data_IF_497078058462
#
_entry.id   IF_497078058462
#
_cell.length_a   1.000
_cell.length_b   1.000
_cell.length_c   1.000
_cell.angle_alpha   90.00
_cell.angle_beta   90.00
_cell.angle_gamma   90.00
#
_symmetry.space_group_name_H-M   'P 1'
#
loop_
_entity.id
_entity.type
_entity.pdbx_description
1 polymer ?
#
# COMPACT_ATOMS: atom_id res chain seq x y z
N UNK A 1 0.50 -37.14 62.82
CA UNK A 1 0.93 -35.48 62.00
C UNK A 1 -0.12 -35.06 61.59
N UNK A 2 -0.13 -33.71 61.87
CA UNK A 2 -1.14 -32.67 61.41
C UNK A 2 -1.65 -32.60 59.92
N UNK A 3 -2.84 -33.15 59.45
CA UNK A 3 -3.17 -32.67 58.00
C UNK A 3 -3.15 -30.92 57.39
N UNK A 4 -2.17 -31.33 55.96
CA UNK A 4 -2.50 -30.11 55.67
C UNK A 4 -3.88 -29.52 55.69
N UNK A 5 -4.12 -28.13 55.51
CA UNK A 5 -5.69 -27.71 55.60
C UNK A 5 -5.30 -27.74 54.04
N UNK A 6 -6.80 -28.70 53.17
CA UNK A 6 -7.01 -27.95 51.70
C UNK A 6 -7.43 -26.59 51.88
N UNK A 7 -6.99 -25.47 51.27
CA UNK A 7 -7.94 -24.19 50.90
C UNK A 7 -8.55 -24.50 49.68
N UNK A 8 -9.74 -24.61 49.92
CA UNK A 8 -11.13 -24.82 49.04
C UNK A 8 -10.49 -23.53 47.76
N UNK A 9 -9.95 -24.37 46.82
CA UNK A 9 -10.24 -23.41 45.53
C UNK A 9 -11.42 -22.63 45.01
N UNK A 10 -11.45 -21.27 44.83
CA UNK A 10 -12.39 -20.26 45.13
C UNK A 10 -13.70 -20.69 43.96
N UNK A 11 -14.26 -21.17 44.51
CA UNK A 11 -15.41 -21.50 43.42
C UNK A 11 -16.64 -20.81 42.81
N UNK A 12 -16.28 -18.94 42.79
CA UNK A 12 -16.74 -18.16 42.24
C UNK A 12 -15.88 -17.99 41.60
N UNK A 13 -14.36 -18.08 40.69
CA UNK A 13 -14.55 -17.57 39.50
C UNK A 13 -14.52 -18.09 38.07
N UNK A 14 -15.08 -19.35 37.83
CA UNK A 14 -15.01 -19.82 36.45
C UNK A 14 -16.21 -18.56 35.92
N UNK A 15 -17.37 -18.72 36.52
CA UNK A 15 -18.56 -17.76 35.75
C UNK A 15 -17.92 -16.63 35.42
N UNK A 16 -17.08 -15.70 36.35
CA UNK A 16 -16.74 -14.71 36.32
C UNK A 16 -15.62 -14.44 35.09
N UNK A 17 -14.72 -15.37 35.58
CA UNK A 17 -13.68 -15.81 34.22
C UNK A 17 -14.29 -16.29 32.57
N UNK A 18 -15.42 -17.19 32.49
CA UNK A 18 -15.99 -16.93 30.98
C UNK A 18 -16.92 -15.82 31.02
N UNK A 19 -17.32 -14.91 31.84
CA UNK A 19 -18.00 -13.33 31.20
C UNK A 19 -16.80 -12.53 30.48
N UNK A 20 -15.37 -12.90 31.20
CA UNK A 20 -14.41 -11.84 30.78
C UNK A 20 -14.58 -12.17 29.94
N UNK A 21 -13.75 -13.13 29.69
CA UNK A 21 -13.15 -13.80 28.52
C UNK A 21 -14.26 -13.43 26.88
N UNK A 22 -15.65 -13.52 27.19
CA UNK A 22 -16.17 -13.40 26.08
C UNK A 22 -16.67 -11.79 26.10
N UNK A 23 -16.54 -11.14 26.70
CA UNK A 23 -16.73 -9.47 27.12
C UNK A 23 -15.52 -9.34 25.93
N UNK A 24 -13.95 -9.82 26.39
CA UNK A 24 -13.00 -9.63 25.66
C UNK A 24 -13.21 -10.53 24.15
N UNK A 25 -13.46 -10.89 23.90
CA UNK A 25 -13.44 -11.73 22.50
C UNK A 25 -15.13 -11.18 21.76
N UNK A 26 -15.96 -10.53 22.45
CA UNK A 26 -16.64 -9.34 21.49
C UNK A 26 -16.11 -8.17 21.23
N UNK A 27 -15.52 -7.31 22.43
CA UNK A 27 -15.05 -6.11 21.72
C UNK A 27 -14.12 -6.32 20.37
N UNK A 28 -13.39 -7.52 20.80
CA UNK A 28 -12.24 -7.82 19.37
C UNK A 28 -13.55 -8.16 18.49
N UNK A 29 -14.41 -8.97 18.24
CA UNK A 29 -14.55 -9.37 17.03
C UNK A 29 -15.58 -7.71 16.65
N UNK A 30 -16.01 -7.18 17.38
CA UNK A 30 -16.29 -5.66 16.97
C UNK A 30 -15.44 -4.07 16.50
N UNK A 31 -14.04 -4.90 17.06
CA UNK A 31 -12.99 -4.12 16.44
C UNK A 31 -12.82 -4.59 14.79
N UNK A 32 -12.55 -5.54 14.98
CA UNK A 32 -12.04 -7.24 13.58
C UNK A 32 -13.31 -6.04 12.54
N UNK A 33 -14.52 -6.43 12.92
CA UNK A 33 -15.70 -6.11 12.22
C UNK A 33 -15.81 -4.57 11.45
N UNK A 34 -15.27 -3.89 12.82
CA UNK A 34 -14.85 -1.81 12.27
C UNK A 34 -14.32 -1.46 11.12
N UNK A 35 -13.05 -2.44 11.51
CA UNK A 35 -11.75 -2.66 10.32
C UNK A 35 -11.69 -3.11 9.08
N UNK A 36 -12.72 -4.15 9.33
CA UNK A 36 -13.34 -4.83 7.75
C UNK A 36 -14.16 -3.84 7.27
N UNK A 37 -15.37 -3.37 7.65
CA UNK A 37 -16.33 -2.63 7.38
C UNK A 37 -15.63 -1.09 6.51
N UNK A 38 -14.53 -0.71 7.95
CA UNK A 38 -13.95 0.67 6.63
C UNK A 38 -13.09 0.56 5.56
N UNK A 39 -12.45 -0.53 5.96
CA UNK A 39 -11.64 -0.94 4.58
C UNK A 39 -12.14 -1.64 3.55
N UNK A 40 -13.96 -2.61 3.58
CA UNK A 40 -14.56 -2.73 2.46
C UNK A 40 -15.33 -1.35 2.43
N UNK A 41 -15.76 -0.22 2.75
CA UNK A 41 -15.69 0.86 2.26
C UNK A 41 -15.38 1.95 1.44
N UNK A 42 -13.99 2.20 2.39
CA UNK A 42 -12.87 2.80 1.29
C UNK A 42 -11.84 2.59 0.35
N UNK A 43 -12.21 0.66 0.36
CA UNK A 43 -11.56 -0.22 -0.81
C UNK A 43 -10.82 0.68 -1.50
N UNK A 44 -9.21 0.50 -0.89
CA UNK A 44 -8.33 1.92 -1.79
C UNK A 44 -7.39 1.03 -2.77
N UNK A 45 -7.96 -0.71 -2.83
CA UNK A 45 -7.22 -1.04 -3.24
C UNK A 45 -7.73 -1.50 -4.50
N UNK A 46 -9.09 -1.86 -4.68
CA UNK A 46 -10.35 -2.36 -5.08
C UNK A 46 -10.66 -3.68 -5.13
N UNK A 47 -9.76 -4.48 -3.82
CA UNK A 47 -10.38 -5.93 -3.56
C UNK A 47 -11.89 -5.98 -3.16
N UNK A 48 -12.81 -5.17 -2.33
CA UNK A 48 -13.98 -5.48 -2.43
C UNK A 48 -14.66 -5.32 -3.37
N UNK A 49 -14.28 -3.95 -4.45
CA UNK A 49 -15.05 -3.69 -5.67
C UNK A 49 -15.82 -2.78 -5.20
N UNK A 50 -15.69 -1.93 -4.09
CA UNK A 50 -17.50 -1.12 -4.17
C UNK A 50 -17.47 -0.09 -4.69
N UNK A 51 -16.01 0.52 -5.14
CA UNK A 51 -16.18 1.55 -5.82
C UNK A 51 -16.86 3.17 -5.58
N UNK A 52 -16.93 2.83 -4.25
CA UNK A 52 -17.24 4.28 -3.57
C UNK A 52 -16.25 5.35 -3.65
N UNK A 53 -14.95 5.30 -3.62
CA UNK A 53 -13.89 5.73 -3.87
C UNK A 53 -13.01 5.09 -4.99
N UNK A 54 -11.55 6.39 -5.35
CA UNK A 54 -10.68 5.90 -6.21
C UNK A 54 -9.69 4.73 -5.85
N UNK A 55 -9.98 3.81 -6.68
CA UNK A 55 -8.65 2.97 -6.14
C UNK A 55 -7.43 3.73 -6.46
N UNK A 56 -6.11 3.20 -5.33
CA UNK A 56 -5.25 3.58 -5.37
C UNK A 56 -4.27 2.53 -6.78
N UNK A 57 -4.40 3.17 -8.02
CA UNK A 57 -3.67 2.82 -9.12
C UNK A 57 -2.19 3.16 -9.43
N UNK A 58 -1.44 2.27 -9.50
CA UNK A 58 0.01 2.62 -9.87
C UNK A 58 -0.07 3.12 -11.71
N UNK A 59 -0.16 4.72 -11.62
CA UNK A 59 -0.17 5.47 -12.65
C UNK A 59 0.59 5.51 -13.65
N UNK A 60 1.71 5.18 -12.97
CA UNK A 60 2.80 5.50 -13.38
C UNK A 60 3.47 5.10 -14.89
N UNK A 61 3.14 4.28 -15.25
CA UNK A 61 2.95 3.83 -16.53
C UNK A 61 1.86 4.80 -17.66
N UNK A 62 0.88 4.82 -17.01
CA UNK A 62 -0.15 5.45 -17.83
C UNK A 62 -0.01 6.94 -18.30
N UNK A 63 0.71 7.63 -16.89
CA UNK A 63 0.74 8.59 -16.79
C UNK A 63 1.97 9.60 -17.76
N UNK A 64 3.07 8.30 -17.45
CA UNK A 64 4.30 8.89 -18.48
C UNK A 64 3.82 8.28 -19.36
N UNK A 65 3.13 7.59 -20.28
CA UNK A 65 2.85 7.48 -21.63
C UNK A 65 2.11 9.31 -21.68
N UNK A 66 1.01 8.81 -21.05
CA UNK A 66 0.24 10.51 -21.79
C UNK A 66 1.33 11.07 -21.54
N UNK A 67 2.29 11.70 -20.24
CA UNK A 67 3.04 13.25 -20.56
C UNK A 67 3.75 12.77 -22.04
N UNK A 68 4.40 11.80 -22.19
CA UNK A 68 5.30 11.62 -23.46
C UNK A 68 4.28 11.99 -24.80
N UNK A 69 3.69 11.65 -24.97
CA UNK A 69 2.58 12.34 -26.02
C UNK A 69 2.09 13.70 -26.11
N UNK A 70 2.49 14.20 -24.82
CA UNK A 70 1.74 15.43 -24.93
C UNK A 70 3.13 16.42 -24.67
N UNK A 71 4.28 16.10 -24.94
CA UNK A 71 5.62 16.78 -24.99
C UNK A 71 5.54 17.90 -26.57
N UNK A 72 5.41 18.75 -26.43
CA UNK A 72 5.42 19.78 -27.57
C UNK A 72 6.79 19.97 -28.11
N UNK A 73 8.04 19.27 -28.00
CA UNK A 73 9.16 18.98 -28.75
C UNK A 73 9.76 17.16 -27.91
N UNK A 74 10.51 16.63 -28.96
CA UNK A 74 11.08 15.64 -28.74
C UNK A 74 12.49 15.89 -27.11
N UNK A 75 12.40 14.47 -26.79
CA UNK A 75 13.31 15.34 -25.53
C UNK A 75 14.68 14.66 -26.34
N UNK A 76 16.38 15.01 -25.59
CA UNK A 76 17.07 14.64 -26.11
C UNK A 76 17.71 13.10 -24.94
N UNK A 77 17.16 13.07 -23.87
CA UNK A 77 17.48 12.33 -23.05
C UNK A 77 16.42 11.49 -22.16
N UNK A 78 16.48 10.38 -22.42
CA UNK A 78 15.53 9.32 -21.80
C UNK A 78 15.62 8.64 -20.73
N UNK A 79 15.51 9.18 -19.42
CA UNK A 79 15.99 8.18 -18.19
C UNK A 79 14.68 6.47 -18.19
N UNK A 80 15.06 5.62 -18.65
CA UNK A 80 14.75 4.43 -18.14
C UNK A 80 15.12 3.63 -16.96
N UNK A 81 14.01 2.98 -16.31
CA UNK A 81 14.22 2.05 -15.01
C UNK A 81 12.90 1.76 -14.58
N UNK A 82 13.86 1.41 -12.85
CA UNK A 82 12.56 1.03 -11.89
C UNK A 82 12.59 2.40 -10.94
N UNK A 83 12.23 2.52 -9.90
CA UNK A 83 11.83 2.90 -8.58
C UNK A 83 13.15 3.81 -8.51
N UNK A 84 14.22 3.52 -8.80
CA UNK A 84 16.04 4.09 -8.54
C UNK A 84 15.25 4.91 -9.53
N UNK A 85 15.57 4.81 -10.68
CA UNK A 85 15.84 5.96 -11.79
C UNK A 85 14.99 6.96 -11.55
N UNK A 86 13.88 6.88 -11.40
CA UNK A 86 12.49 7.31 -11.02
C UNK A 86 13.30 8.49 -10.34
N UNK A 87 14.20 8.94 -9.67
CA UNK A 87 14.87 9.87 -8.73
C UNK A 87 15.69 10.87 -9.69
N UNK A 88 15.84 10.46 -10.43
CA UNK A 88 16.64 11.30 -11.07
C UNK A 88 15.97 12.32 -11.87
N UNK A 89 16.40 13.69 -11.66
CA UNK A 89 15.44 15.37 -12.04
C UNK A 89 15.81 15.31 -13.87
N UNK A 90 14.98 15.60 -14.82
CA UNK A 90 15.18 15.65 -15.91
C UNK A 90 16.34 17.42 -15.98
N UNK A 91 15.72 18.04 -14.90
CA UNK A 91 16.31 19.29 -15.22
C UNK A 91 17.70 19.57 -14.44
N UNK A 92 17.98 18.97 -14.04
CA UNK A 92 19.25 18.51 -13.23
C UNK A 92 20.18 18.34 -14.61
N UNK A 93 19.92 17.39 -15.39
CA UNK A 93 20.85 16.81 -16.16
C UNK A 93 20.54 18.01 -17.47
N UNK A 94 19.73 18.76 -18.31
CA UNK A 94 19.59 19.63 -18.79
C UNK A 94 20.42 21.08 -18.07
N UNK A 95 19.99 21.20 -16.47
CA UNK A 95 21.63 22.06 -15.99
C UNK A 95 23.03 22.11 -16.42
N UNK A 96 23.28 20.48 -16.50
CA UNK A 96 24.85 19.56 -16.27
C UNK A 96 25.47 19.88 -18.42
N UNK A 97 24.00 19.46 -18.60
CA UNK A 97 24.59 19.28 -20.27
C UNK A 97 23.17 20.21 -21.44
N UNK A 98 22.81 21.06 -20.86
CA UNK A 98 21.86 21.94 -21.99
C UNK A 98 21.21 20.73 -22.31
N UNK A 99 20.75 19.37 -22.32
CA UNK A 99 19.94 18.81 -23.04
C UNK A 99 18.89 18.34 -22.33
N UNK A 100 17.64 18.58 -23.05
CA UNK A 100 16.40 18.43 -22.36
C UNK A 100 16.06 16.84 -22.23
N UNK A 101 15.65 16.41 -20.95
CA UNK A 101 15.43 15.67 -20.21
C UNK A 101 13.92 14.80 -20.35
N UNK A 102 13.50 13.71 -20.12
CA UNK A 102 12.24 13.23 -19.85
C UNK A 102 12.58 11.48 -19.20
N UNK A 103 11.88 11.95 -18.18
CA UNK A 103 12.04 10.48 -16.98
C UNK A 103 11.21 9.54 -17.21
N UNK A 104 11.09 8.57 -17.88
CA UNK A 104 10.45 7.30 -18.48
C UNK A 104 10.79 6.19 -17.24
N UNK A 105 11.07 6.05 -16.31
CA UNK A 105 11.40 5.35 -15.19
C UNK A 105 10.13 5.37 -14.09
N UNK A 106 9.54 3.91 -14.05
CA UNK A 106 8.34 3.41 -13.54
C UNK A 106 8.26 2.75 -12.37
N UNK A 107 7.52 2.13 -11.35
CA UNK A 107 7.72 1.41 -9.99
C UNK A 107 8.05 0.16 -10.79
N UNK A 108 8.77 -0.74 -9.84
CA UNK A 108 9.24 -1.66 -10.26
C UNK A 108 9.53 -2.10 -11.96
N UNK A 109 10.25 -1.15 -12.69
CA UNK A 109 10.39 -0.88 -13.84
C UNK A 109 11.54 -2.09 -14.63
N UNK A 110 11.33 -2.91 -15.85
CA UNK A 110 11.61 -4.01 -16.46
C UNK A 110 12.25 -3.68 -18.14
N UNK A 111 13.07 -4.73 -18.42
CA UNK A 111 13.32 -4.32 -20.00
C UNK A 111 12.23 -3.72 -20.69
N UNK A 112 10.66 -4.84 -20.69
CA UNK A 112 9.53 -4.68 -21.45
C UNK A 112 9.31 -3.25 -21.20
N UNK A 113 9.27 -2.51 -19.87
CA UNK A 113 8.73 -0.96 -19.76
C UNK A 113 9.51 -0.34 -21.19
N UNK A 114 10.82 -0.25 -20.65
CA UNK A 114 11.87 -0.14 -21.95
C UNK A 114 11.55 0.10 -23.06
N UNK A 115 11.44 -1.45 -23.48
CA UNK A 115 10.82 -1.71 -25.00
C UNK A 115 9.50 -1.12 -25.21
N UNK A 116 8.99 -0.61 -24.28
CA UNK A 116 7.39 -0.17 -24.86
C UNK A 116 7.83 1.48 -25.23
N UNK A 117 8.53 2.15 -24.06
CA UNK A 117 8.94 3.60 -24.43
C UNK A 117 9.56 3.97 -25.95
N UNK A 118 10.25 3.27 -26.56
CA UNK A 118 11.45 3.24 -27.27
C UNK A 118 10.85 2.41 -28.91
N UNK A 119 9.50 1.99 -29.10
CA UNK A 119 8.95 1.12 -29.86
C UNK A 119 7.19 1.50 -29.98
#
# INVERSE_FOLDING_TARGET
>A
MPGVPQLPLPQGSRRRLRRFTLMIAAVAAVVVMMVAGFNAVVDPYGTVGTALFPTVTWTDRALKVYLVNNLSEPPDVVILGSSRAMKFEPEYIEEKTGAGGFNAAVSSGRPVDAWAFVN
#
